data_IF_021428151741
#
_entry.id   IF_021428151741
#
_cell.length_a   1.000
_cell.length_b   1.000
_cell.length_c   1.000
_cell.angle_alpha   90.00
_cell.angle_beta   90.00
_cell.angle_gamma   90.00
#
_symmetry.space_group_name_H-M   'P 1'
#
loop_
_entity.id
_entity.type
_entity.pdbx_description
1 polymer ?
#
# COMPACT_ATOMS: atom_id res chain seq x y z
N UNK A 1 -8.30 -27.90 5.45
CA UNK A 1 -8.07 -26.17 5.17
C UNK A 1 -7.75 -25.58 6.33
N UNK A 2 -6.65 -24.87 6.69
CA UNK A 2 -7.12 -23.86 7.72
C UNK A 2 -7.92 -22.60 7.35
N UNK A 3 -8.74 -21.96 8.04
CA UNK A 3 -9.77 -21.28 7.74
C UNK A 3 -9.33 -19.92 7.69
N UNK A 4 -9.24 -19.15 7.19
CA UNK A 4 -8.92 -17.75 7.27
C UNK A 4 -9.39 -16.79 7.98
N UNK A 5 -8.42 -16.15 8.71
CA UNK A 5 -8.54 -14.41 9.65
C UNK A 5 -7.58 -13.76 9.59
N UNK A 6 -7.92 -12.87 9.54
CA UNK A 6 -7.21 -11.59 9.77
C UNK A 6 -5.79 -11.86 10.71
N UNK A 7 -6.18 -12.91 11.98
CA UNK A 7 -5.20 -13.21 12.67
C UNK A 7 -4.38 -14.64 12.27
N UNK A 8 -4.62 -15.16 10.91
CA UNK A 8 -4.16 -16.50 10.70
C UNK A 8 -2.78 -16.71 10.44
N UNK A 9 -2.31 -15.71 10.20
CA UNK A 9 -1.16 -15.33 9.59
C UNK A 9 -0.40 -15.88 11.20
N UNK A 10 -0.29 -15.46 12.30
CA UNK A 10 0.26 -15.78 13.90
C UNK A 10 0.66 -16.85 13.74
N UNK A 11 0.06 -18.07 13.21
CA UNK A 11 0.38 -19.27 13.76
C UNK A 11 1.69 -20.00 12.50
N UNK A 12 2.09 -19.07 11.72
CA UNK A 12 3.20 -19.31 10.34
C UNK A 12 4.43 -18.53 11.41
N UNK A 13 5.71 -19.43 10.50
CA UNK A 13 6.95 -18.62 10.58
C UNK A 13 6.41 -17.31 9.83
N UNK A 14 7.60 -16.41 10.60
CA UNK A 14 7.71 -14.97 10.27
C UNK A 14 8.80 -14.41 10.25
N UNK A 15 9.39 -13.80 9.81
CA UNK A 15 10.92 -12.62 9.10
C UNK A 15 10.37 -11.34 9.73
N UNK A 16 11.45 -10.66 9.64
CA UNK A 16 11.99 -9.41 9.63
C UNK A 16 10.71 -8.82 10.90
N UNK A 17 9.91 -9.14 11.77
CA UNK A 17 9.37 -8.39 12.69
C UNK A 17 10.43 -7.60 13.53
N UNK A 18 10.04 -6.64 14.29
CA UNK A 18 11.07 -6.23 15.59
C UNK A 18 10.70 -6.77 16.78
N UNK A 19 11.25 -7.13 17.32
CA UNK A 19 10.89 -7.67 19.03
C UNK A 19 10.20 -6.33 19.91
N UNK A 20 9.34 -6.30 20.28
CA UNK A 20 8.77 -5.41 21.57
C UNK A 20 8.83 -5.54 22.68
N UNK A 21 9.10 -4.96 23.60
CA UNK A 21 9.69 -5.10 25.06
C UNK A 21 8.42 -5.47 25.74
N UNK A 22 7.29 -4.70 25.32
CA UNK A 22 5.96 -4.57 26.26
C UNK A 22 5.71 -4.96 25.15
N UNK A 23 4.87 -6.61 25.13
CA UNK A 23 3.65 -7.35 24.81
C UNK A 23 2.09 -6.59 25.17
N UNK A 24 2.21 -6.04 26.35
CA UNK A 24 0.69 -5.23 26.95
C UNK A 24 0.83 -4.08 26.33
N UNK A 25 1.23 -3.59 26.05
CA UNK A 25 1.41 -2.16 25.41
C UNK A 25 1.16 -2.31 23.75
N UNK A 26 1.97 -3.59 23.17
CA UNK A 26 1.54 -3.65 22.07
C UNK A 26 -0.06 -3.70 21.14
N UNK A 27 -0.33 -4.84 22.56
CA UNK A 27 -1.77 -4.93 22.70
C UNK A 27 -2.92 -3.71 22.46
N UNK A 28 -2.47 -3.08 23.56
CA UNK A 28 -2.78 -1.72 23.47
C UNK A 28 -3.00 -1.28 22.34
N UNK A 29 -1.82 -0.79 21.65
CA UNK A 29 -1.78 -0.21 20.75
C UNK A 29 -2.65 -0.78 19.43
N UNK A 30 -2.55 -2.15 18.92
CA UNK A 30 -3.13 -2.84 18.14
C UNK A 30 -5.02 -2.15 18.17
N UNK A 31 -5.64 -2.55 19.14
CA UNK A 31 -6.95 -2.15 19.88
C UNK A 31 -7.11 -1.08 19.35
N UNK A 32 -6.32 -0.07 19.65
CA UNK A 32 -7.14 1.29 19.44
C UNK A 32 -6.79 1.64 17.67
N UNK A 33 -5.76 0.97 17.57
CA UNK A 33 -5.27 1.41 16.03
C UNK A 33 -6.77 0.49 14.92
N UNK A 34 -7.28 -0.88 15.83
CA UNK A 34 -8.53 -1.00 14.74
C UNK A 34 -9.65 -0.44 15.49
N UNK A 35 -9.92 0.90 16.26
CA UNK A 35 -11.05 1.66 16.05
C UNK A 35 -10.89 3.04 15.07
N UNK A 36 -9.70 3.00 14.83
CA UNK A 36 -9.57 4.52 13.38
C UNK A 36 -10.10 3.99 12.20
N UNK A 37 -10.88 5.04 11.67
CA UNK A 37 -11.03 4.94 10.04
C UNK A 37 -10.24 4.39 9.47
N UNK A 38 -10.77 3.63 8.60
CA UNK A 38 -9.99 2.75 7.10
C UNK A 38 -9.17 3.77 6.36
N UNK A 39 -8.34 3.91 5.79
CA UNK A 39 -7.78 4.52 4.79
C UNK A 39 -8.61 4.26 3.57
N UNK A 40 -8.55 3.47 3.40
CA UNK A 40 -9.41 3.01 2.06
C UNK A 40 -10.67 2.34 1.68
N UNK A 41 -11.26 2.48 1.05
CA UNK A 41 -12.69 1.67 0.97
C UNK A 41 -12.29 0.31 0.16
N UNK A 42 -13.34 -0.65 0.31
CA UNK A 42 -13.44 -1.78 -0.38
C UNK A 42 -13.15 -1.66 -1.62
N UNK A 43 -14.37 -0.82 -2.08
CA UNK A 43 -14.64 -0.38 -3.73
C UNK A 43 -13.30 0.00 -4.05
N UNK A 44 -12.73 0.53 -3.77
CA UNK A 44 -11.40 1.03 -4.57
C UNK A 44 -10.23 0.17 -4.60
N UNK A 45 -9.97 -0.82 -3.56
CA UNK A 45 -9.22 -2.00 -3.34
C UNK A 45 -10.18 -2.94 -4.83
N UNK A 46 -11.04 -2.95 -5.12
CA UNK A 46 -11.64 -4.22 -6.06
C UNK A 46 -11.50 -3.41 -7.11
N UNK A 47 -11.52 -2.00 -7.21
CA UNK A 47 -11.06 -0.95 -8.89
C UNK A 47 -9.89 -1.61 -9.14
N UNK A 48 -9.35 -1.12 -8.32
CA UNK A 48 -7.47 -1.67 -8.41
C UNK A 48 -7.22 -2.91 -8.85
N UNK A 49 -7.45 -3.77 -8.24
CA UNK A 49 -7.74 -4.90 -8.51
C UNK A 49 -8.35 -5.37 -10.57
N UNK A 50 -9.51 -4.49 -10.35
CA UNK A 50 -9.62 -4.63 -11.80
C UNK A 50 -8.79 -4.32 -13.01
N UNK A 51 -8.33 -2.82 -12.40
CA UNK A 51 -7.12 -2.47 -13.34
C UNK A 51 -5.98 -3.40 -13.72
N UNK A 52 -5.68 -3.77 -12.53
CA UNK A 52 -4.25 -5.01 -12.45
C UNK A 52 -4.79 -6.14 -12.90
N UNK A 53 -5.98 -6.78 -13.43
CA UNK A 53 -6.68 -7.61 -14.37
C UNK A 53 -6.38 -6.99 -15.75
N UNK A 54 -6.21 -5.92 -16.21
CA UNK A 54 -6.17 -5.63 -17.44
C UNK A 54 -4.47 -5.65 -17.55
N UNK A 55 -4.19 -4.76 -16.72
CA UNK A 55 -2.28 -4.98 -16.70
C UNK A 55 -1.91 -6.49 -17.24
N UNK A 56 -2.46 -7.05 -15.98
CA UNK A 56 -1.93 -8.77 -16.37
C UNK A 56 -2.24 -9.71 -17.81
N UNK A 57 -3.33 -9.07 -18.18
CA UNK A 57 -4.02 -9.00 -19.91
C UNK A 57 -2.84 -8.73 -21.07
N UNK A 58 -1.97 -7.49 -20.66
CA UNK A 58 -1.00 -6.80 -21.25
C UNK A 58 -2.09 -5.39 -22.28
N UNK A 59 -2.96 -5.41 -21.47
CA UNK A 59 -4.07 -3.83 -21.76
C UNK A 59 -3.89 -2.79 -21.26
N UNK A 60 -3.24 -2.69 -20.11
CA UNK A 60 -2.62 -1.44 -19.58
C UNK A 60 -1.06 -1.78 -19.16
N UNK A 61 -0.22 -0.49 -18.17
CA UNK A 61 0.80 -0.45 -17.77
C UNK A 61 0.84 -0.15 -16.39
N UNK A 62 1.24 -0.79 -15.82
CA UNK A 62 1.75 -0.50 -13.96
C UNK A 62 2.82 0.55 -14.00
N UNK A 63 2.41 1.75 -13.18
CA UNK A 63 3.59 2.47 -12.78
C UNK A 63 3.40 2.59 -11.42
N UNK A 64 4.01 2.09 -10.23
CA UNK A 64 4.06 2.18 -8.95
C UNK A 64 5.56 2.91 -8.50
N UNK A 65 6.19 3.84 -8.13
CA UNK A 65 6.63 4.80 -7.52
C UNK A 65 6.62 5.59 -6.06
N UNK A 66 7.42 5.98 -5.42
CA UNK A 66 7.39 6.90 -4.21
C UNK A 66 8.75 6.66 -3.58
N UNK A 67 8.56 7.03 -2.36
CA UNK A 67 9.94 6.79 -1.43
C UNK A 67 10.18 5.63 -1.09
N UNK A 68 11.36 5.28 -0.70
CA UNK A 68 12.13 3.91 -0.16
C UNK A 68 11.77 3.63 1.09
N UNK A 69 11.43 4.64 2.19
CA UNK A 69 11.05 4.73 3.57
C UNK A 69 10.59 6.15 3.63
N UNK A 70 9.40 5.94 4.10
CA UNK A 70 8.68 7.41 4.51
C UNK A 70 9.02 7.68 5.81
N UNK A 71 9.53 9.04 6.32
CA UNK A 71 9.86 9.58 7.93
C UNK A 71 8.62 10.81 8.47
N UNK A 72 8.74 10.36 9.61
CA UNK A 72 8.01 11.70 10.29
C UNK A 72 8.30 12.87 10.47
N UNK A 73 9.72 12.84 10.33
CA UNK A 73 10.23 14.20 10.46
C UNK A 73 10.52 14.90 8.67
N UNK A 74 10.11 14.18 7.87
CA UNK A 74 9.78 14.77 6.03
C UNK A 74 8.48 14.60 5.72
N UNK A 75 7.40 14.67 6.83
CA UNK A 75 5.93 14.70 6.69
C UNK A 75 5.19 16.42 6.35
N UNK A 76 5.91 16.69 5.03
CA UNK A 76 5.58 17.89 5.06
C UNK A 76 4.84 17.96 3.11
N UNK A 77 3.88 18.31 2.99
CA UNK A 77 2.84 18.64 1.94
C UNK A 77 3.19 19.20 0.49
N UNK A 78 5.39 19.59 0.42
CA UNK A 78 5.83 19.90 -0.84
C UNK A 78 6.22 18.25 -1.38
N UNK A 79 6.78 17.40 -0.12
CA UNK A 79 7.35 16.44 -0.52
C UNK A 79 5.86 15.57 -1.08
N UNK A 80 4.96 15.37 -0.64
CA UNK A 80 3.84 14.75 -1.39
C UNK A 80 3.52 14.84 -2.51
N UNK A 81 3.47 15.83 -2.44
CA UNK A 81 3.07 17.42 -4.05
C UNK A 81 4.54 16.78 -5.29
N UNK A 82 5.44 17.05 -4.82
CA UNK A 82 6.03 16.69 -5.53
C UNK A 82 6.83 15.23 -6.13
N UNK A 83 6.41 14.44 -5.08
CA UNK A 83 5.94 13.09 -5.31
C UNK A 83 5.41 12.48 -6.58
N UNK A 84 4.28 13.05 -6.18
CA UNK A 84 2.99 12.92 -7.04
C UNK A 84 3.39 13.98 -8.33
N UNK A 85 3.33 15.31 -8.46
CA UNK A 85 3.98 15.22 -9.95
C UNK A 85 4.73 14.72 -10.82
N UNK A 86 6.15 14.12 -10.12
CA UNK A 86 6.82 13.16 -11.33
C UNK A 86 6.23 11.93 -11.47
N UNK A 87 5.34 11.19 -10.56
CA UNK A 87 4.45 10.38 -11.02
C UNK A 87 3.89 10.15 -12.24
N UNK A 88 3.38 11.29 -12.12
CA UNK A 88 1.79 12.33 -13.12
C UNK A 88 2.73 12.44 -14.29
N UNK A 89 3.83 13.18 -14.37
CA UNK A 89 4.72 13.56 -15.66
C UNK A 89 5.42 11.99 -16.25
N UNK A 90 5.62 11.08 -15.33
CA UNK A 90 6.11 9.89 -15.96
C UNK A 90 4.21 8.95 -16.35
N UNK A 91 3.38 9.03 -15.99
CA UNK A 91 2.26 8.52 -16.51
C UNK A 91 2.29 9.02 -17.41
N UNK A 92 2.15 10.38 -17.80
CA UNK A 92 1.44 10.54 -19.38
C UNK A 92 2.45 10.49 -20.48
N UNK A 93 3.68 10.34 -20.40
CA UNK A 93 5.04 9.96 -21.33
C UNK A 93 4.72 8.55 -21.80
N UNK A 94 4.55 7.25 -20.77
CA UNK A 94 4.39 6.32 -20.68
C UNK A 94 3.10 5.50 -21.16
N UNK A 95 2.34 6.21 -20.90
CA UNK A 95 0.59 6.34 -21.64
C UNK A 95 0.84 6.99 -23.23
N UNK A 96 1.72 7.83 -23.37
CA UNK A 96 1.84 8.02 -25.10
C UNK A 96 2.74 6.78 -25.42
N UNK A 97 3.70 6.81 -25.02
CA UNK A 97 4.85 5.66 -25.88
C UNK A 97 4.49 4.65 -25.82
N UNK A 98 3.32 3.70 -25.08
CA UNK A 98 3.42 2.91 -25.20
C UNK A 98 1.60 2.32 -25.89
N UNK A 99 1.02 3.52 -25.90
CA UNK A 99 -0.18 3.70 -26.00
C UNK A 99 -1.26 3.20 -25.56
N UNK A 100 -1.06 2.60 -24.22
CA UNK A 100 -1.95 1.63 -23.11
C UNK A 100 -2.14 2.64 -22.43
N UNK A 101 -3.49 2.46 -21.50
CA UNK A 101 -3.51 3.03 -20.08
C UNK A 101 -2.81 2.96 -19.14
#
# INVERSE_FOLDING_TARGET
MSIWTPSSWRDRPILQQPTYPDAEHLKRIEAELKMYPPLVFAGEARTLKKQLGEVANGRAFLLQGGDCAESFSEFHADNIRDTFKVLLQMSVILTFASGLP
#
